data_IF_171398706087
#
_entry.id   IF_171398706087
#
_cell.length_a   1.000
_cell.length_b   1.000
_cell.length_c   1.000
_cell.angle_alpha   90.00
_cell.angle_beta   90.00
_cell.angle_gamma   90.00
#
_symmetry.space_group_name_H-M   'P 1'
#
loop_
_entity.id
_entity.type
_entity.pdbx_description
1 polymer ?
#
# COMPACT_ATOMS: atom_id res chain seq x y z
N UNK A 1 0.64 -13.98 5.80
CA UNK A 1 -1.06 -13.44 6.34
C UNK A 1 -2.33 -14.35 6.00
N UNK A 2 -2.88 -14.25 7.08
CA UNK A 2 -4.51 -14.95 6.49
C UNK A 2 -5.15 -14.53 6.79
N UNK A 3 -6.59 -14.78 5.90
CA UNK A 3 -7.63 -14.53 5.92
C UNK A 3 -8.11 -13.34 6.52
N UNK A 4 -7.67 -13.54 7.99
CA UNK A 4 -8.59 -12.82 9.00
C UNK A 4 -7.92 -11.86 9.41
N UNK A 5 -6.43 -12.24 9.30
CA UNK A 5 -5.69 -10.75 9.15
C UNK A 5 -5.35 -9.74 8.13
N UNK A 6 -6.17 -10.34 6.86
CA UNK A 6 -6.24 -9.43 5.82
C UNK A 6 -7.80 -8.45 6.10
N UNK A 7 -8.43 -9.54 5.97
CA UNK A 7 -9.69 -8.12 6.76
C UNK A 7 -9.41 -7.63 7.94
N UNK A 8 -9.06 -7.65 8.72
CA UNK A 8 -8.82 -6.49 10.15
C UNK A 8 -7.77 -5.55 9.46
N UNK A 9 -6.73 -5.52 8.41
CA UNK A 9 -6.08 -4.66 7.94
C UNK A 9 -7.15 -3.67 6.66
N UNK A 10 -7.76 -4.69 6.28
CA UNK A 10 -8.68 -4.09 5.12
C UNK A 10 -9.60 -2.86 5.86
N UNK A 11 -10.21 -2.73 7.64
CA UNK A 11 -11.12 -2.50 8.43
C UNK A 11 -10.29 -1.64 8.20
N UNK A 12 -8.97 -1.43 9.24
CA UNK A 12 -8.51 -0.07 9.59
C UNK A 12 -8.44 0.73 8.46
N UNK A 13 -7.58 0.49 7.02
CA UNK A 13 -7.75 1.09 5.78
C UNK A 13 -8.79 2.05 5.60
N UNK A 14 -10.26 1.71 5.80
CA UNK A 14 -11.51 1.89 5.51
C UNK A 14 -11.31 3.13 5.79
N UNK A 15 -10.61 3.32 7.07
CA UNK A 15 -10.74 4.91 7.71
C UNK A 15 -9.30 5.95 6.91
N UNK A 16 -8.64 5.50 6.45
CA UNK A 16 -7.09 5.83 5.75
C UNK A 16 -7.88 6.74 4.08
N UNK A 17 -6.99 7.80 3.98
CA UNK A 17 -6.96 8.78 3.01
C UNK A 17 -5.59 7.79 2.22
N UNK A 18 -5.80 8.36 1.00
CA UNK A 18 -4.32 7.89 -0.16
C UNK A 18 -3.21 8.98 0.59
N UNK A 19 -2.13 8.75 0.72
CA UNK A 19 -0.91 9.77 1.17
C UNK A 19 -0.28 9.85 -0.15
N UNK A 20 -0.71 8.56 -1.12
CA UNK A 20 0.26 8.92 -2.65
C UNK A 20 -0.38 9.05 -4.08
N UNK A 21 -0.28 9.56 -4.88
CA UNK A 21 -0.98 9.03 -6.27
C UNK A 21 -0.10 8.71 -6.92
N UNK A 22 -0.46 7.76 -8.21
CA UNK A 22 0.26 7.21 -9.45
C UNK A 22 -0.48 8.29 -10.44
N UNK A 23 0.29 8.76 -11.16
CA UNK A 23 -0.58 9.74 -12.37
C UNK A 23 -0.06 9.19 -13.88
N UNK A 24 -0.09 10.38 -14.22
CA UNK A 24 0.58 10.01 -15.88
C UNK A 24 2.32 9.62 -15.92
N UNK A 25 3.06 9.48 -15.22
CA UNK A 25 4.08 8.73 -15.34
C UNK A 25 4.27 7.15 -15.19
N UNK A 26 2.69 6.76 -14.19
CA UNK A 26 2.66 5.52 -14.01
C UNK A 26 3.96 5.47 -13.11
N UNK A 27 4.29 4.56 -12.32
CA UNK A 27 5.39 4.19 -11.16
C UNK A 27 6.75 4.81 -11.79
N UNK A 28 7.45 5.42 -11.16
CA UNK A 28 8.83 5.90 -11.14
C UNK A 28 9.51 5.20 -10.32
N UNK A 29 11.09 5.11 -10.40
CA UNK A 29 11.55 5.39 -8.99
C UNK A 29 11.66 6.22 -7.62
N UNK A 30 11.78 7.60 -8.01
CA UNK A 30 11.63 8.61 -7.30
C UNK A 30 10.19 8.32 -6.26
N UNK A 31 9.25 7.62 -7.12
CA UNK A 31 7.94 7.44 -6.14
C UNK A 31 7.96 5.82 -5.24
N UNK A 32 8.55 5.20 -6.31
CA UNK A 32 8.87 4.18 -4.97
C UNK A 32 9.55 4.46 -4.34
N UNK A 33 10.83 4.82 -3.96
CA UNK A 33 11.37 5.21 -2.90
C UNK A 33 11.25 6.15 -1.49
N UNK A 34 9.94 7.03 -2.26
CA UNK A 34 9.05 7.55 -1.36
C UNK A 34 7.94 7.27 -0.40
N UNK A 35 7.99 5.77 -1.27
CA UNK A 35 6.90 4.68 -0.33
C UNK A 35 7.45 4.60 0.39
N UNK A 36 8.41 3.57 0.05
CA UNK A 36 9.08 2.90 0.67
C UNK A 36 9.69 3.74 2.37
N UNK A 37 10.07 5.04 1.84
CA UNK A 37 10.44 5.77 3.06
C UNK A 37 9.20 5.75 3.81
N UNK A 38 7.97 6.40 4.17
CA UNK A 38 6.82 6.27 4.05
C UNK A 38 6.70 5.17 5.13
N UNK A 39 6.79 4.18 4.72
CA UNK A 39 6.73 2.78 5.90
C UNK A 39 7.74 3.23 7.31
N UNK A 40 8.64 4.24 7.31
CA UNK A 40 9.38 4.13 8.57
C UNK A 40 8.08 4.99 9.33
N UNK A 41 7.34 5.60 9.37
CA UNK A 41 5.88 6.01 10.11
C UNK A 41 4.51 5.54 10.15
N UNK A 42 4.89 4.87 9.14
CA UNK A 42 3.30 4.28 8.50
C UNK A 42 3.49 2.81 8.35
N UNK A 43 2.34 1.80 8.98
CA UNK A 43 2.27 0.29 8.71
C UNK A 43 1.56 0.01 7.84
N UNK A 44 0.79 1.24 6.91
CA UNK A 44 -0.59 0.72 6.30
C UNK A 44 -0.35 1.90 5.90
N UNK A 45 -0.37 1.73 4.04
CA UNK A 45 -0.52 3.04 3.48
C UNK A 45 -1.54 2.23 2.62
N UNK A 46 -2.31 3.46 2.17
CA UNK A 46 -3.31 3.85 1.04
C UNK A 46 -2.82 4.77 -0.36
N UNK A 47 -3.17 4.04 -1.36
CA UNK A 47 -2.32 4.55 -2.83
C UNK A 47 -3.30 5.17 -3.87
N UNK A 48 -3.56 6.11 -4.61
CA UNK A 48 -4.19 5.89 -5.08
C UNK A 48 -3.70 6.45 -6.69
N UNK A 49 -5.00 5.84 -7.59
CA UNK A 49 -4.11 5.76 -8.62
C UNK A 49 -4.89 6.59 -10.19
N UNK A 50 -3.90 7.56 -10.54
CA UNK A 50 -5.15 8.52 -11.20
C UNK A 50 -6.23 8.57 -12.40
N UNK A 51 -7.00 8.43 -12.73
CA UNK A 51 -7.32 8.31 -14.15
C UNK A 51 -5.92 8.66 -15.28
N UNK A 52 -5.49 9.56 -15.51
CA UNK A 52 -4.31 9.72 -16.23
C UNK A 52 -3.37 8.52 -16.32
N UNK A 53 -3.17 7.94 -15.41
CA UNK A 53 -2.34 6.65 -15.31
C UNK A 53 -3.18 5.44 -16.49
N UNK A 54 -1.93 4.83 -17.00
CA UNK A 54 -2.65 4.25 -17.88
C UNK A 54 -2.01 2.57 -17.58
N UNK A 55 -1.78 2.25 -16.51
CA UNK A 55 -1.37 0.98 -16.19
C UNK A 55 -2.18 0.53 -15.17
N UNK A 56 -2.11 -0.68 -15.27
CA UNK A 56 -3.86 -1.41 -14.52
C UNK A 56 -3.15 -1.48 -12.73
N UNK A 57 -3.84 -0.62 -12.43
CA UNK A 57 -3.58 -0.48 -10.67
C UNK A 57 -3.21 -2.01 -10.11
N UNK A 58 -3.97 -2.87 -10.40
CA UNK A 58 -3.43 -4.29 -9.61
C UNK A 58 -1.92 -4.29 -10.10
N UNK A 59 -1.52 -3.92 -11.46
CA UNK A 59 0.18 -4.33 -11.18
C UNK A 59 0.96 -3.52 -11.05
N UNK A 60 0.52 -2.08 -10.61
CA UNK A 60 1.14 -1.39 -10.23
C UNK A 60 1.50 -1.57 -8.77
N UNK A 61 0.01 -2.04 -8.14
CA UNK A 61 0.32 -2.77 -6.27
C UNK A 61 1.22 -3.58 -6.62
N UNK A 62 1.33 -4.57 -6.98
CA UNK A 62 1.98 -5.80 -7.25
C UNK A 62 3.44 -5.00 -6.83
N UNK A 63 3.79 -4.72 -8.07
CA UNK A 63 5.26 -3.72 -8.22
C UNK A 63 5.91 -3.49 -6.86
N UNK A 64 4.85 -2.13 -6.84
CA UNK A 64 5.36 -1.50 -5.35
C UNK A 64 5.46 -2.62 -4.13
N UNK A 65 4.49 -3.17 -3.95
CA UNK A 65 4.59 -3.98 -3.08
C UNK A 65 6.06 -4.96 -2.93
N UNK A 66 6.64 -5.27 -4.27
CA UNK A 66 7.98 -6.38 -4.20
C UNK A 66 8.97 -5.67 -4.07
N UNK A 67 8.79 -3.95 -4.68
CA UNK A 67 10.04 -3.14 -4.54
C UNK A 67 9.70 -2.61 -2.96
N UNK A 68 9.31 -2.11 -2.36
CA UNK A 68 9.18 -2.10 -0.99
C UNK A 68 9.23 -3.30 0.33
N UNK A 69 9.00 -4.34 -0.26
CA UNK A 69 9.15 -5.52 0.70
C UNK A 69 8.17 -5.44 1.14
N UNK A 70 6.49 -4.45 0.96
CA UNK A 70 5.62 -4.76 1.80
C UNK A 70 4.51 -5.72 1.10
N UNK A 71 3.24 -5.91 1.50
CA UNK A 71 2.07 -6.92 1.67
C UNK A 71 1.05 -6.10 0.76
N UNK A 72 0.64 -7.05 -0.37
CA UNK A 72 -0.09 -6.00 -0.75
C UNK A 72 -1.67 -6.57 -0.15
N UNK A 73 -2.52 -5.72 0.37
CA UNK A 73 -3.45 -5.83 1.31
C UNK A 73 -4.75 -6.12 0.47
N UNK A 74 -5.02 -4.94 -0.15
CA UNK A 74 -6.41 -5.14 -1.45
C UNK A 74 -6.15 -3.85 -2.41
N UNK A 75 -6.46 -4.06 -3.25
CA UNK A 75 -7.35 -3.73 -4.37
C UNK A 75 -8.60 -2.84 -4.52
N UNK A 76 -8.86 -2.07 -4.23
CA UNK A 76 -10.42 -1.83 -4.62
C UNK A 76 -10.32 -0.60 -6.11
N UNK A 77 -10.84 -0.95 -6.85
CA UNK A 77 -10.90 -0.06 -8.01
C UNK A 77 -9.87 0.69 -8.53
N UNK A 78 -9.12 1.77 -8.09
CA UNK A 78 -8.45 2.75 -8.69
C UNK A 78 -7.52 3.06 -7.34
N UNK A 79 -7.55 2.14 -6.09
CA UNK A 79 -6.93 2.55 -4.59
C UNK A 79 -5.97 0.86 -4.40
N UNK A 80 -5.19 1.14 -4.02
CA UNK A 80 -4.58 -0.32 -3.16
C UNK A 80 -4.18 0.13 -1.92
N UNK A 81 -3.68 -0.80 -0.46
CA UNK A 81 -3.81 -0.70 0.14
C UNK A 81 -2.39 -1.67 0.52
N UNK A 82 -1.50 -1.35 1.24
CA UNK A 82 -0.19 -2.11 1.62
C UNK A 82 0.42 -2.02 2.73
N UNK A 83 1.01 -3.11 3.58
CA UNK A 83 1.23 -3.17 4.89
C UNK A 83 2.52 -3.59 4.52
N UNK A 84 3.59 -2.95 5.79
CA UNK A 84 4.66 -3.64 6.18
C UNK A 84 5.41 -3.04 7.68
N UNK A 85 5.14 -4.11 8.50
CA UNK A 85 5.20 -3.84 9.97
C UNK A 85 6.39 -3.49 10.39
N UNK A 86 6.81 -2.52 10.99
CA UNK A 86 7.97 -2.03 11.61
C UNK A 86 8.24 -3.06 12.37
N UNK A 87 9.84 -2.98 11.70
CA UNK A 87 10.73 -4.16 12.48
C UNK A 87 11.12 -4.25 14.10
N UNK A 88 11.25 -3.20 14.85
CA UNK A 88 11.46 -3.18 15.82
C UNK A 88 10.11 -2.88 16.60
N UNK A 89 9.44 -2.20 16.60
CA UNK A 89 8.14 -1.49 17.38
C UNK A 89 6.68 -1.67 16.21
N UNK A 90 6.30 -2.91 16.20
CA UNK A 90 4.81 -2.74 15.65
C UNK A 90 4.01 -2.17 16.41
N UNK A 91 3.16 -1.44 15.63
CA UNK A 91 1.79 -0.66 16.13
C UNK A 91 0.71 -1.65 16.04
N UNK A 92 0.48 -1.82 14.74
CA UNK A 92 -0.73 -2.76 14.15
C UNK A 92 -0.29 -4.38 15.00
N UNK A 93 -1.13 -4.65 15.58
CA UNK A 93 -1.30 -6.01 16.44
C UNK A 93 -2.24 -6.58 15.38
N UNK A 94 -2.05 -7.59 15.20
CA UNK A 94 -2.52 -8.34 14.35
C UNK A 94 -3.39 -9.43 14.49
N UNK A 95 -4.77 -9.69 14.25
CA UNK A 95 -5.16 -11.45 14.74
C UNK A 95 -4.44 -12.69 14.39
N UNK A 96 -4.63 -12.99 15.38
CA UNK A 96 -3.44 -14.59 15.22
C UNK A 96 -4.99 -15.80 14.27
#
# INVERSE_FOLDING_TARGET
>A
MTSKQRAYLKSLASNLDPIFQVGKFSLTPELTDAIGEAFNNNELIKIAVLKNCLDDPKEIAQTVAERTHSQLVQVIGKKFVLYKPDKDKPKIELPK
#
